data_IF_989870604285
#
_entry.id   IF_989870604285
#
_cell.length_a   1.000
_cell.length_b   1.000
_cell.length_c   1.000
_cell.angle_alpha   90.00
_cell.angle_beta   90.00
_cell.angle_gamma   90.00
#
_symmetry.space_group_name_H-M   'P 1'
#
loop_
_entity.id
_entity.type
_entity.pdbx_description
1 polymer ?
#
# COMPACT_ATOMS: atom_id res chain seq x y z
N UNK A 1 9.31 -22.20 7.15
CA UNK A 1 9.24 -21.21 7.31
C UNK A 1 7.43 -20.30 7.40
N UNK A 2 7.22 -19.65 8.27
CA UNK A 2 5.69 -19.22 8.55
C UNK A 2 5.87 -17.76 7.23
N UNK A 3 4.18 -17.97 6.52
CA UNK A 3 4.08 -16.86 5.26
C UNK A 3 4.11 -15.35 6.12
N UNK A 4 4.93 -14.07 5.18
CA UNK A 4 4.81 -12.90 6.26
C UNK A 4 4.10 -12.23 5.00
N UNK A 5 2.69 -11.52 5.60
CA UNK A 5 2.35 -10.48 4.24
C UNK A 5 2.63 -9.40 4.94
N UNK A 6 2.94 -8.48 3.61
CA UNK A 6 3.83 -6.94 4.53
C UNK A 6 2.69 -5.68 3.94
N UNK A 7 2.42 -4.39 4.16
CA UNK A 7 2.23 -3.81 4.34
C UNK A 7 2.78 -2.71 3.67
N UNK A 8 3.03 -1.86 2.85
CA UNK A 8 4.14 -0.75 2.90
C UNK A 8 3.19 0.83 2.50
N UNK A 9 3.73 1.61 3.02
CA UNK A 9 2.82 3.17 2.88
C UNK A 9 3.91 4.01 2.47
N UNK A 10 3.74 4.20 1.31
CA UNK A 10 5.16 5.16 0.47
C UNK A 10 4.33 5.95 0.33
N UNK A 11 5.64 7.22 1.71
CA UNK A 11 5.94 8.75 1.46
C UNK A 11 7.20 9.12 0.75
N UNK A 12 7.58 10.19 0.67
CA UNK A 12 8.78 10.56 1.01
C UNK A 12 10.06 10.00 2.08
N UNK A 13 11.02 10.45 1.33
CA UNK A 13 12.44 9.34 1.39
C UNK A 13 13.12 8.94 2.57
N UNK A 14 12.41 9.54 3.70
CA UNK A 14 12.53 9.50 5.05
C UNK A 14 10.86 8.99 5.82
N UNK A 15 9.93 8.57 5.28
CA UNK A 15 8.75 8.40 5.46
C UNK A 15 8.12 7.24 5.08
N UNK A 16 8.83 6.20 4.72
CA UNK A 16 8.37 5.47 4.12
C UNK A 16 7.99 4.17 5.12
N UNK A 17 6.73 3.89 5.37
CA UNK A 17 6.79 2.98 6.66
C UNK A 17 6.46 1.65 5.97
N UNK A 18 6.45 0.55 6.70
CA UNK A 18 6.49 -1.12 6.44
C UNK A 18 5.97 -1.35 7.94
N UNK A 19 5.20 -3.00 7.55
CA UNK A 19 5.10 -3.53 9.12
C UNK A 19 4.72 -5.10 7.78
N UNK A 20 4.49 -6.06 9.02
CA UNK A 20 4.29 -7.70 8.64
C UNK A 20 3.48 -8.41 9.39
N UNK A 21 2.88 -8.86 8.84
CA UNK A 21 2.16 -10.14 9.93
C UNK A 21 1.91 -11.19 9.22
N UNK A 22 2.11 -12.44 10.22
CA UNK A 22 1.73 -13.58 9.80
C UNK A 22 1.02 -14.26 10.50
N UNK A 23 0.62 -15.30 10.23
CA UNK A 23 -0.97 -15.95 10.62
C UNK A 23 -0.47 -17.45 11.84
N UNK A 24 -0.64 -17.27 12.73
CA UNK A 24 -0.88 -18.57 13.76
C UNK A 24 -2.18 -19.22 13.36
N UNK A 25 -2.47 -20.29 14.26
CA UNK A 25 -3.56 -21.64 14.11
C UNK A 25 -4.41 -20.53 14.60
N UNK A 26 -5.26 -19.50 14.67
CA UNK A 26 -5.77 -18.55 15.38
C UNK A 26 -6.17 -17.02 15.28
N UNK A 27 -4.96 -16.87 14.70
CA UNK A 27 -4.61 -15.41 14.93
C UNK A 27 -3.58 -14.51 14.23
N UNK A 28 -3.48 -13.02 13.75
CA UNK A 28 -2.29 -12.77 13.07
C UNK A 28 -1.83 -11.88 14.60
N UNK A 29 -0.17 -11.92 13.61
CA UNK A 29 0.79 -11.99 14.46
C UNK A 29 1.56 -10.96 13.97
N UNK A 30 1.74 -9.59 14.44
CA UNK A 30 2.86 -8.68 13.80
C UNK A 30 4.13 -9.38 14.38
N UNK A 31 5.14 -9.59 13.03
CA UNK A 31 6.09 -10.38 12.93
C UNK A 31 7.12 -9.13 12.49
N UNK A 32 6.95 -8.48 11.00
CA UNK A 32 7.61 -7.03 11.37
C UNK A 32 6.57 -5.85 12.21
N UNK A 33 7.08 -5.09 13.41
CA UNK A 33 6.26 -4.21 13.80
C UNK A 33 6.64 -2.94 12.57
N UNK A 34 5.62 -2.30 12.99
CA UNK A 34 5.21 -1.00 11.70
C UNK A 34 6.60 -0.01 11.99
N UNK A 35 7.32 0.46 11.35
CA UNK A 35 8.39 1.43 11.18
C UNK A 35 8.92 2.22 10.26
N UNK A 36 9.59 3.09 9.97
CA UNK A 36 10.33 3.92 9.12
C UNK A 36 11.33 3.10 8.30
N UNK A 37 11.40 2.50 6.97
CA UNK A 37 12.49 2.08 6.36
C UNK A 37 12.50 2.41 4.78
N UNK A 38 13.66 2.70 4.55
CA UNK A 38 14.28 2.79 3.29
C UNK A 38 13.32 1.67 2.16
N UNK A 39 13.14 2.00 0.75
CA UNK A 39 13.23 1.04 0.06
C UNK A 39 13.70 -0.58 -0.12
N UNK A 40 15.51 0.01 0.06
CA UNK A 40 16.36 -1.18 -0.24
C UNK A 40 15.96 -2.08 1.18
N UNK A 41 15.74 -1.70 2.57
CA UNK A 41 16.09 -2.02 3.60
C UNK A 41 14.61 -3.33 4.02
N UNK A 42 13.84 -2.52 2.79
CA UNK A 42 12.01 -3.41 2.78
C UNK A 42 12.24 -4.91 2.12
N UNK A 43 13.55 -4.52 0.60
CA UNK A 43 13.85 -5.39 -0.59
C UNK A 43 14.81 -6.65 0.39
N UNK A 44 15.62 -5.92 1.38
CA UNK A 44 16.68 -7.10 2.01
C UNK A 44 15.63 -7.86 2.81
N UNK A 45 14.54 -7.06 3.22
CA UNK A 45 14.00 -8.25 4.78
C UNK A 45 13.04 -9.29 3.79
N UNK A 46 12.64 -8.69 2.44
CA UNK A 46 11.57 -9.68 1.70
C UNK A 46 12.55 -10.59 1.03
N UNK A 47 14.14 -10.55 1.03
CA UNK A 47 14.85 -11.36 0.64
C UNK A 47 14.88 -12.87 1.53
N UNK A 48 15.43 -12.00 2.69
CA UNK A 48 15.86 -12.73 4.02
C UNK A 48 14.55 -13.41 4.60
N UNK A 49 13.19 -13.47 4.36
CA UNK A 49 12.22 -13.98 5.10
C UNK A 49 11.03 -13.91 4.05
N UNK A 50 10.60 -15.10 4.60
CA UNK A 50 9.35 -15.59 4.04
C UNK A 50 8.08 -14.86 3.27
N UNK A 51 8.49 -13.71 2.65
CA UNK A 51 7.25 -12.64 2.41
C UNK A 51 6.73 -13.18 1.17
N UNK A 52 5.35 -13.51 1.64
CA UNK A 52 5.08 -14.22 0.26
C UNK A 52 3.99 -13.21 -0.60
N UNK A 53 3.43 -11.69 0.08
CA UNK A 53 3.02 -11.46 -0.75
C UNK A 53 2.91 -9.25 0.06
N UNK A 54 2.95 -8.55 -0.67
CA UNK A 54 3.02 -6.77 -0.38
C UNK A 54 2.27 -6.13 -0.53
N UNK A 55 1.20 -5.79 0.11
CA UNK A 55 0.06 -4.52 -0.48
C UNK A 55 1.23 -3.28 -0.35
N UNK A 56 1.07 -2.28 -1.17
CA UNK A 56 2.10 -0.63 -1.29
C UNK A 56 0.41 -0.34 -1.59
N UNK A 57 0.85 1.04 -0.43
CA UNK A 57 0.07 1.87 -0.80
C UNK A 57 0.83 3.38 -1.98
N UNK A 58 0.39 3.34 -2.93
CA UNK A 58 0.65 3.66 -4.05
C UNK A 58 0.28 3.55 -5.40
N UNK A 59 -0.29 4.61 -6.32
CA UNK A 59 -0.72 3.81 -7.36
C UNK A 59 0.63 3.23 -8.67
N UNK A 60 0.85 1.80 -8.64
CA UNK A 60 1.33 1.20 -9.71
C UNK A 60 1.33 1.08 -10.72
N UNK A 61 0.21 1.42 -11.40
CA UNK A 61 -0.10 1.04 -12.72
C UNK A 61 -0.32 2.85 -13.29
N UNK A 62 0.00 2.78 -14.69
CA UNK A 62 -0.52 4.23 -15.14
C UNK A 62 -0.33 4.15 -16.26
N UNK A 63 -1.48 4.92 -17.18
CA UNK A 63 -1.93 4.67 -18.80
C UNK A 63 -1.66 5.96 -19.30
N UNK A 64 -0.81 6.24 -20.45
CA UNK A 64 -0.69 7.68 -20.99
C UNK A 64 -1.70 8.27 -21.57
N UNK A 65 -2.94 7.55 -21.31
CA UNK A 65 -4.33 7.81 -21.86
C UNK A 65 -5.11 8.94 -21.04
N UNK A 66 -4.39 8.46 -19.53
CA UNK A 66 -5.02 9.26 -18.18
C UNK A 66 -3.94 10.68 -18.15
N UNK A 67 -4.44 11.38 -19.14
CA UNK A 67 -4.24 13.30 -19.20
C UNK A 67 -3.90 13.44 -17.85
N UNK A 68 -4.97 13.23 -17.05
CA UNK A 68 -4.85 13.97 -15.43
C UNK A 68 -4.09 13.02 -14.44
N UNK A 69 -3.95 12.17 -14.72
CA UNK A 69 -2.81 11.03 -13.76
C UNK A 69 -4.32 10.22 -13.02
N UNK A 70 -5.62 10.39 -13.13
CA UNK A 70 -6.48 9.36 -12.45
C UNK A 70 -6.86 8.73 -13.18
N UNK A 71 -6.98 7.08 -12.75
CA UNK A 71 -7.53 5.74 -13.23
C UNK A 71 -8.91 6.20 -13.40
N UNK A 72 -9.47 5.32 -14.72
CA UNK A 72 -11.04 4.69 -14.50
C UNK A 72 -11.73 4.25 -13.30
N UNK A 73 -10.66 3.40 -12.46
CA UNK A 73 -10.77 2.72 -11.19
C UNK A 73 -10.98 3.43 -10.15
N UNK A 74 -9.97 4.51 -10.45
CA UNK A 74 -9.44 5.73 -9.06
C UNK A 74 -10.83 6.65 -8.87
N UNK A 75 -11.59 7.19 -10.56
CA UNK A 75 -13.01 7.54 -10.44
C UNK A 75 -14.37 7.22 -10.05
N UNK A 76 -14.09 5.80 -9.68
CA UNK A 76 -15.35 4.57 -9.81
C UNK A 76 -14.86 4.34 -8.56
N UNK A 77 -13.70 4.47 -7.35
CA UNK A 77 -13.46 4.50 -6.03
C UNK A 77 -13.99 5.86 -5.74
N UNK A 78 -13.64 7.10 -6.16
CA UNK A 78 -13.99 8.24 -5.61
C UNK A 78 -15.74 8.79 -5.44
N UNK A 79 -16.28 7.94 -6.39
CA UNK A 79 -17.50 7.79 -6.95
C UNK A 79 -18.11 7.03 -5.40
N UNK A 80 -18.12 6.06 -5.41
CA UNK A 80 -18.34 5.08 -3.75
C UNK A 80 -17.89 5.88 -2.52
N UNK A 81 -16.59 6.73 -2.16
CA UNK A 81 -16.42 7.65 -1.22
C UNK A 81 -16.93 8.76 -0.97
N UNK A 82 -17.93 8.80 0.54
CA UNK A 82 -17.68 10.36 1.27
C UNK A 82 -17.38 11.45 0.39
N UNK A 83 -18.23 12.47 0.21
CA UNK A 83 -17.43 13.69 -0.31
C UNK A 83 -15.96 14.20 0.14
N UNK A 84 -16.05 14.43 2.14
CA UNK A 84 -15.33 14.74 2.52
C UNK A 84 -13.52 13.77 2.54
N UNK A 85 -13.79 12.13 1.79
CA UNK A 85 -13.40 11.20 1.68
C UNK A 85 -12.75 10.93 0.48
N UNK A 86 -13.00 11.58 -0.71
CA UNK A 86 -12.40 11.74 -1.91
C UNK A 86 -10.72 11.83 -2.44
N UNK A 87 -10.42 12.98 -1.35
CA UNK A 87 -9.40 13.38 -1.70
C UNK A 87 -8.16 11.74 -1.08
N UNK A 88 -8.23 10.78 -0.74
CA UNK A 88 -8.02 9.73 -0.15
C UNK A 88 -7.42 8.98 -1.31
N UNK A 89 -7.80 9.02 -2.64
CA UNK A 89 -8.00 9.17 -3.71
C UNK A 89 -6.46 10.27 -4.74
N UNK A 90 -5.92 9.89 -4.53
CA UNK A 90 -4.69 10.76 -5.39
C UNK A 90 -4.96 10.96 -6.58
N UNK A 91 -4.33 11.73 -7.39
CA UNK A 91 -3.78 11.49 -8.69
C UNK A 91 -2.31 11.38 -8.82
N UNK A 92 -1.94 10.83 -9.63
CA UNK A 92 -0.62 10.35 -10.68
C UNK A 92 0.32 11.69 -10.32
N UNK A 93 -0.75 13.10 -10.81
CA UNK A 93 0.28 14.18 -11.12
C UNK A 93 0.71 14.38 -9.57
N UNK A 94 -0.67 14.81 -8.54
CA UNK A 94 -0.49 15.93 -7.26
C UNK A 94 0.37 14.85 -6.74
N UNK A 95 0.93 13.30 -6.44
CA UNK A 95 1.88 13.03 -5.79
C UNK A 95 3.07 12.49 -6.64
N UNK A 96 3.31 13.05 -7.43
CA UNK A 96 4.53 12.13 -8.09
C UNK A 96 5.83 11.75 -7.72
N UNK A 97 6.24 11.50 -6.50
CA UNK A 97 6.92 10.75 -5.97
C UNK A 97 6.84 9.49 -5.53
N UNK A 98 5.11 9.47 -4.86
CA UNK A 98 4.61 8.20 -4.13
C UNK A 98 4.69 7.08 -5.56
N UNK A 99 4.43 7.67 -6.94
CA UNK A 99 3.48 6.47 -7.50
C UNK A 99 5.48 5.69 -8.22
N UNK A 100 6.15 7.17 -7.97
CA UNK A 100 7.62 6.42 -8.26
C UNK A 100 8.32 5.82 -7.65
N UNK A 101 8.13 5.95 -6.38
CA UNK A 101 8.91 5.02 -5.69
C UNK A 101 8.41 3.95 -5.41
N UNK A 102 6.56 4.17 -4.78
CA UNK A 102 5.81 2.28 -5.24
C UNK A 102 6.09 1.94 -6.53
N UNK A 103 6.20 1.88 -7.47
CA UNK A 103 6.60 1.74 -8.80
C UNK A 103 8.34 0.95 -8.64
N UNK A 104 9.10 1.90 -8.27
CA UNK A 104 10.51 0.95 -7.75
C UNK A 104 10.53 -0.16 -7.11
N UNK A 105 9.69 -0.07 -5.93
CA UNK A 105 9.90 -0.51 -4.96
C UNK A 105 9.45 -2.31 -5.18
N UNK A 106 8.28 -1.76 -6.21
CA UNK A 106 7.23 -3.10 -6.77
C UNK A 106 8.18 -3.72 -7.76
N UNK A 107 9.35 -2.90 -8.62
CA UNK A 107 9.92 -3.93 -9.89
C UNK A 107 10.90 -4.70 -9.12
N UNK A 108 11.80 -3.76 -7.98
CA UNK A 108 12.93 -4.63 -6.76
C UNK A 108 12.00 -5.81 -6.57
N UNK A 109 11.18 -5.82 -6.24
CA UNK A 109 10.25 -6.79 -5.14
C UNK A 109 9.94 -7.86 -6.30
N UNK A 110 9.24 -7.82 -6.87
CA UNK A 110 8.67 -8.96 -8.46
C UNK A 110 9.54 -10.02 -8.10
N UNK A 111 11.09 -10.10 -8.29
CA UNK A 111 11.63 -11.24 -8.40
C UNK A 111 12.08 -11.95 -7.19
N UNK A 112 11.75 -11.54 -6.16
CA UNK A 112 11.53 -12.16 -5.13
C UNK A 112 10.23 -12.63 -3.85
N UNK A 113 8.98 -11.65 -4.98
CA UNK A 113 7.71 -12.12 -4.07
C UNK A 113 6.39 -11.80 -4.96
N UNK A 114 6.12 -13.67 -5.08
CA UNK A 114 4.62 -13.59 -5.89
C UNK A 114 3.89 -13.34 -6.01
N UNK A 115 3.48 -12.08 -5.07
CA UNK A 115 2.04 -11.35 -4.86
C UNK A 115 2.13 -9.55 -4.94
N UNK A 116 2.27 -9.06 -5.28
CA UNK A 116 2.43 -7.60 -5.52
C UNK A 116 0.76 -6.64 -5.46
N UNK A 117 0.47 -6.15 -4.25
CA UNK A 117 -0.74 -5.94 -4.35
C UNK A 117 -1.26 -4.23 -4.27
N UNK A 118 -1.67 -3.36 -5.10
CA UNK A 118 -1.75 -2.09 -5.10
C UNK A 118 -3.00 -1.70 -4.48
N UNK A 119 -2.73 -0.47 -3.49
CA UNK A 119 -4.19 -0.77 -2.53
C UNK A 119 -4.10 0.85 -2.00
N UNK A 120 -5.36 1.24 -1.85
CA UNK A 120 -5.69 2.93 -1.06
C UNK A 120 -6.23 2.40 0.32
N UNK A 121 -5.51 2.17 1.24
CA UNK A 121 -5.82 1.28 2.57
C UNK A 121 -7.25 2.43 3.11
N UNK A 122 -6.88 3.50 3.58
CA UNK A 122 -8.17 4.53 3.88
C UNK A 122 -9.25 4.00 3.09
N UNK A 123 -9.49 4.39 1.78
CA UNK A 123 -10.95 3.78 0.92
C UNK A 123 -10.70 2.34 1.43
N UNK A 124 -9.93 1.12 1.54
CA UNK A 124 -10.17 -0.35 1.45
C UNK A 124 -10.78 -0.13 3.19
N UNK A 125 -10.17 0.13 3.58
CA UNK A 125 -10.76 0.55 5.16
C UNK A 125 -12.39 0.89 5.38
N UNK A 126 -12.81 1.94 4.69
CA UNK A 126 -13.69 2.24 4.36
C UNK A 126 -14.77 1.25 3.85
N UNK A 127 -14.79 0.76 3.20
CA UNK A 127 -15.29 -0.28 2.41
C UNK A 127 -15.78 -1.38 3.26
N UNK A 128 -14.76 -1.55 4.11
CA UNK A 128 -15.10 -3.00 5.00
C UNK A 128 -15.79 -2.24 5.95
N UNK A 129 -15.60 -1.25 6.57
CA UNK A 129 -16.68 -1.00 7.43
C UNK A 129 -16.78 0.89 7.87
N UNK A 130 -17.86 0.72 6.54
CA UNK A 130 -18.72 2.32 6.42
C UNK A 130 -19.26 3.26 7.18
N UNK A 131 -19.91 1.95 8.24
CA UNK A 131 -19.90 2.60 9.55
C UNK A 131 -18.90 3.25 10.94
N UNK A 132 -17.91 3.15 10.73
CA UNK A 132 -16.76 3.90 11.33
C UNK A 132 -16.20 3.11 12.55
N UNK A 133 -16.62 2.01 12.82
CA UNK A 133 -16.45 1.48 14.02
C UNK A 133 -14.70 1.39 14.19
N UNK A 134 -14.06 0.74 12.88
CA UNK A 134 -12.98 1.04 13.05
C UNK A 134 -12.18 1.83 12.83
N UNK A 135 -12.35 3.00 13.57
CA UNK A 135 -11.89 3.78 13.68
C UNK A 135 -10.50 4.25 13.02
N UNK A 136 -10.50 4.67 11.40
CA UNK A 136 -9.08 5.47 10.97
C UNK A 136 -8.96 6.95 11.72
N UNK A 137 -9.74 7.64 12.79
CA UNK A 137 -8.82 8.75 13.31
C UNK A 137 -7.94 9.60 13.50
N UNK A 138 -7.53 10.14 12.29
CA UNK A 138 -6.41 10.65 12.05
C UNK A 138 -4.91 10.34 12.28
N UNK A 139 -4.58 9.93 11.19
CA UNK A 139 -3.43 9.74 10.71
C UNK A 139 -2.98 10.56 9.68
#
# INVERSE_FOLDING_TARGET
MKPIYMGVDIAGAQNTWACGISTSTDNLEICLPPAIYTLSQIVNYAEDNSVCAVAIDAQLTCSIEEENGVRSSDLQLKAMLPSDCKSWVASQNSLAAVPTRGRQLSEALGPVIGTIIETHPRACLYLADPAGNLSATKY
#
